data_IF_313874158665
#
_entry.id   IF_313874158665
#
_cell.length_a   1.000
_cell.length_b   1.000
_cell.length_c   1.000
_cell.angle_alpha   90.00
_cell.angle_beta   90.00
_cell.angle_gamma   90.00
#
_symmetry.space_group_name_H-M   'P 1'
#
loop_
_entity.id
_entity.type
_entity.pdbx_description
1 polymer ?
#
# COMPACT_ATOMS: atom_id res chain seq x y z
N UNK A 1 -10.50 -22.89 -0.23
CA UNK A 1 -10.55 -21.42 -0.57
C UNK A 1 -8.95 -21.08 -0.27
N UNK A 2 -8.49 -20.14 -0.32
CA UNK A 2 -7.34 -19.04 -0.40
C UNK A 2 -7.35 -18.27 1.26
N UNK A 3 -6.72 -18.05 2.07
CA UNK A 3 -6.79 -17.49 3.24
C UNK A 3 -6.89 -16.44 2.84
N UNK A 4 -5.86 -15.46 2.16
CA UNK A 4 -5.28 -14.43 1.91
C UNK A 4 -6.01 -13.85 0.56
N UNK A 5 -5.86 -12.63 0.54
CA UNK A 5 -6.13 -11.62 -0.75
C UNK A 5 -5.29 -10.68 -1.02
N UNK A 6 -5.04 -10.19 -1.90
CA UNK A 6 -4.64 -8.56 -2.80
C UNK A 6 -5.44 -8.14 -2.97
N UNK A 7 -5.49 -6.69 -2.71
CA UNK A 7 -6.33 -5.80 -3.84
C UNK A 7 -5.60 -4.75 -4.55
N UNK A 8 -5.70 -4.73 -5.43
CA UNK A 8 -4.73 -3.53 -6.08
C UNK A 8 -5.76 -2.59 -6.90
N UNK A 9 -5.26 -0.93 -6.14
CA UNK A 9 -5.86 -0.09 -6.08
C UNK A 9 -5.10 0.91 -6.83
N UNK A 10 -5.39 1.69 -7.98
CA UNK A 10 -5.19 3.10 -8.62
C UNK A 10 -4.88 4.20 -8.38
N UNK A 11 -4.07 4.73 -7.88
CA UNK A 11 -3.44 6.19 -7.43
C UNK A 11 -2.95 7.32 -8.03
N UNK A 12 -3.22 6.87 -9.49
CA UNK A 12 -3.23 7.67 -10.51
C UNK A 12 -4.25 8.05 -11.68
N UNK A 13 -4.06 8.94 -12.57
CA UNK A 13 -5.16 8.69 -13.69
C UNK A 13 -4.21 8.76 -14.91
N UNK A 14 -5.12 8.98 -16.04
CA UNK A 14 -4.20 8.76 -17.28
C UNK A 14 -3.75 10.20 -18.24
N UNK A 15 -3.97 11.57 -17.07
CA UNK A 15 -3.27 12.67 -17.45
C UNK A 15 -1.98 12.44 -16.39
N UNK A 16 -1.83 11.67 -15.81
CA UNK A 16 -0.22 11.25 -14.68
C UNK A 16 -0.54 12.25 -13.32
N UNK A 17 -1.69 12.54 -12.85
CA UNK A 17 -1.96 13.42 -11.71
C UNK A 17 -1.83 12.27 -10.47
N UNK A 18 -1.13 12.64 -9.49
CA UNK A 18 -1.53 11.76 -7.96
C UNK A 18 -2.92 12.20 -7.54
N UNK A 19 -3.13 10.88 -6.96
CA UNK A 19 -5.18 10.78 -6.54
C UNK A 19 -5.13 9.95 -5.38
N UNK A 20 -6.30 10.46 -4.69
CA UNK A 20 -6.34 9.17 -3.76
C UNK A 20 -7.47 7.93 -4.51
N UNK A 21 -7.08 6.65 -3.72
CA UNK A 21 -7.96 5.92 -4.20
C UNK A 21 -9.44 5.93 -4.52
N UNK A 22 -9.61 5.17 -5.28
CA UNK A 22 -11.12 5.36 -5.42
C UNK A 22 -12.06 4.23 -3.90
N UNK A 23 -12.31 5.35 -3.09
CA UNK A 23 -13.03 4.72 -1.75
C UNK A 23 -13.87 3.95 -1.94
N UNK A 24 -14.67 4.28 -2.70
CA UNK A 24 -16.18 3.21 -2.88
C UNK A 24 -15.83 1.85 -3.49
N UNK A 25 -15.03 2.31 -4.66
CA UNK A 25 -14.53 0.75 -4.64
C UNK A 25 -13.78 -0.09 -4.25
N UNK A 26 -12.57 0.52 -3.14
CA UNK A 26 -11.65 -0.41 -2.30
C UNK A 26 -12.95 -0.90 -0.92
N UNK A 27 -13.71 0.06 -0.63
CA UNK A 27 -14.75 -0.10 0.26
C UNK A 27 -15.53 -1.41 -0.20
N UNK A 28 -16.12 -1.73 -1.32
CA UNK A 28 -16.71 -2.62 -1.91
C UNK A 28 -16.25 -3.73 -1.75
N UNK A 29 -14.66 -3.89 -2.19
CA UNK A 29 -13.87 -5.04 -2.51
C UNK A 29 -13.47 -5.43 -0.54
N UNK A 30 -13.45 -5.26 0.44
CA UNK A 30 -13.19 -5.18 1.58
C UNK A 30 -14.18 -5.60 1.99
N UNK A 31 -15.34 -5.03 1.64
CA UNK A 31 -16.67 -6.18 2.35
C UNK A 31 -16.64 -7.15 1.68
N UNK A 32 -16.82 -7.71 0.48
CA UNK A 32 -16.42 -9.22 -0.50
C UNK A 32 -15.80 -10.08 0.33
N UNK A 33 -14.48 -8.99 0.89
CA UNK A 33 -13.62 -10.07 1.07
C UNK A 33 -13.18 -10.09 3.32
N UNK A 34 -14.68 -9.83 3.64
CA UNK A 34 -14.35 -9.63 5.00
C UNK A 34 -13.94 -11.20 5.70
N UNK A 35 -14.43 -11.76 5.24
CA UNK A 35 -14.32 -13.19 5.81
C UNK A 35 -12.45 -13.91 5.29
N UNK A 36 -11.67 -13.12 4.27
CA UNK A 36 -10.41 -13.57 4.76
C UNK A 36 -9.62 -13.17 5.69
N UNK A 37 -8.85 -14.36 5.87
CA UNK A 37 -7.80 -14.11 7.53
C UNK A 37 -6.92 -12.69 7.20
N UNK A 38 -6.10 -12.55 5.90
CA UNK A 38 -5.51 -11.60 5.69
C UNK A 38 -5.93 -10.77 4.39
N UNK A 39 -5.79 -9.43 4.19
CA UNK A 39 -5.89 -8.91 2.91
C UNK A 39 -4.25 -7.66 2.76
N UNK A 40 -4.29 -7.93 1.47
CA UNK A 40 -3.09 -6.98 1.56
C UNK A 40 -3.37 -5.72 0.15
N UNK A 41 -3.16 -4.68 0.51
CA UNK A 41 -3.22 -3.45 -0.66
C UNK A 41 -1.95 -3.28 -1.11
N UNK A 42 -2.02 -2.84 -2.72
CA UNK A 42 -1.57 -2.54 -3.18
C UNK A 42 -1.43 -1.03 -3.77
N UNK A 43 -0.69 -0.35 -3.32
CA UNK A 43 -0.85 1.25 -3.99
C UNK A 43 -0.09 1.40 -4.58
N UNK A 44 0.39 2.65 -6.25
CA UNK A 44 1.36 2.61 -6.33
C UNK A 44 2.17 3.81 -5.76
N UNK A 45 1.76 4.78 -5.39
CA UNK A 45 1.71 6.30 -4.54
C UNK A 45 1.04 6.24 -3.20
N UNK A 46 2.06 6.40 -2.69
CA UNK A 46 1.75 6.61 -1.22
C UNK A 46 0.30 7.45 -1.04
N UNK A 47 -0.82 6.70 -0.25
CA UNK A 47 -1.94 7.60 -0.01
C UNK A 47 -1.93 8.41 1.40
N UNK A 48 -0.82 8.94 1.31
CA UNK A 48 -0.24 9.61 2.84
C UNK A 48 1.27 10.32 2.29
N UNK A 49 1.08 11.81 2.94
CA UNK A 49 2.37 12.51 3.03
C UNK A 49 3.74 11.81 3.60
N UNK A 50 3.92 10.60 3.63
CA UNK A 50 4.91 10.18 3.93
C UNK A 50 6.07 10.32 3.17
N UNK A 51 6.17 10.79 1.83
CA UNK A 51 7.17 10.71 1.21
C UNK A 51 7.40 11.81 0.09
N UNK A 52 8.07 12.13 -0.65
CA UNK A 52 8.17 13.22 -1.50
C UNK A 52 6.90 13.59 -2.61
N UNK A 53 6.29 12.86 -3.00
CA UNK A 53 5.19 12.28 -3.98
C UNK A 53 4.14 12.18 -3.11
N UNK A 54 3.95 11.13 -1.88
CA UNK A 54 2.96 11.15 -1.26
C UNK A 54 1.77 11.76 -1.46
N UNK A 55 0.64 11.36 -1.44
CA UNK A 55 -0.91 12.34 -1.39
C UNK A 55 -1.58 11.94 -0.19
N UNK A 56 -1.92 12.98 0.94
CA UNK A 56 -2.68 12.99 1.82
C UNK A 56 -4.05 12.78 1.31
N UNK A 57 -4.63 11.41 1.97
CA UNK A 57 -6.00 11.03 1.70
C UNK A 57 -6.57 10.29 3.08
N UNK A 58 -7.04 11.57 3.84
CA UNK A 58 -7.32 10.85 5.10
C UNK A 58 -8.74 9.85 5.54
N UNK A 59 -9.58 10.34 4.51
CA UNK A 59 -10.49 9.62 4.73
C UNK A 59 -10.12 8.00 3.87
N UNK A 60 -9.08 7.60 3.40
CA UNK A 60 -8.94 6.68 3.05
C UNK A 60 -7.48 5.53 4.29
N UNK A 61 -6.86 6.54 4.88
CA UNK A 61 -6.64 6.02 6.75
C UNK A 61 -7.53 5.58 7.42
N UNK A 62 -8.86 6.36 7.23
CA UNK A 62 -9.93 5.98 8.71
C UNK A 62 -11.05 5.08 7.86
N UNK A 63 -10.75 4.65 6.64
CA UNK A 63 -11.56 3.75 5.94
C UNK A 63 -10.93 2.38 6.94
N UNK A 64 -9.36 2.13 6.56
CA UNK A 64 -8.78 1.14 6.72
C UNK A 64 -9.00 0.79 7.87
N UNK A 65 -9.17 1.87 8.84
CA UNK A 65 -9.16 1.17 10.44
C UNK A 65 -10.19 0.35 10.51
N UNK A 66 -11.76 0.80 9.98
CA UNK A 66 -12.63 -0.41 9.86
C UNK A 66 -12.75 -2.03 9.49
N UNK A 67 -11.34 -1.67 8.97
CA UNK A 67 -11.02 -3.69 8.43
C UNK A 67 -10.16 -3.92 8.80
N UNK A 68 -10.31 -4.73 10.31
CA UNK A 68 -8.94 -5.19 10.44
C UNK A 68 -8.17 -6.64 9.97
N UNK A 69 -9.30 -7.07 9.41
CA UNK A 69 -7.95 -8.18 8.03
C UNK A 69 -7.22 -7.25 6.79
N UNK A 70 -7.28 -6.52 6.89
CA UNK A 70 -6.00 -5.50 6.09
C UNK A 70 -4.93 -5.11 7.09
N UNK A 71 -4.19 -5.87 6.56
CA UNK A 71 -2.85 -6.03 7.43
C UNK A 71 -1.49 -5.46 6.87
N UNK A 72 -1.60 -4.84 5.61
CA UNK A 72 -0.57 -4.15 5.00
C UNK A 72 -0.71 -3.25 3.86
N UNK A 73 -0.48 -2.03 3.71
CA UNK A 73 -0.59 -1.95 2.03
C UNK A 73 1.10 -1.45 2.05
N UNK A 74 1.07 -1.48 0.70
CA UNK A 74 1.93 -1.93 -0.21
C UNK A 74 2.59 -0.77 -0.97
N UNK A 75 3.46 0.29 -1.40
CA UNK A 75 3.88 1.50 -2.13
C UNK A 75 5.06 1.38 -3.19
N UNK A 76 4.83 1.92 -4.32
CA UNK A 76 6.44 2.40 -4.65
C UNK A 76 6.81 4.00 -4.71
N UNK A 77 6.45 4.39 -6.11
CA UNK A 77 7.08 4.92 -6.94
C UNK A 77 8.13 6.54 -6.38
N UNK A 78 8.19 6.56 -4.90
CA UNK A 78 9.04 7.43 -4.83
C UNK A 78 10.62 6.99 -4.51
N UNK A 79 11.18 5.58 -4.63
CA UNK A 79 12.35 4.82 -5.08
C UNK A 79 13.17 5.32 -4.25
N UNK A 80 12.72 6.25 -3.23
CA UNK A 80 14.24 6.60 -1.67
C UNK A 80 13.79 5.71 -1.24
N UNK A 81 12.45 5.52 -0.39
CA UNK A 81 12.16 4.33 0.13
C UNK A 81 11.83 2.88 0.13
N UNK A 82 13.34 2.90 0.96
CA UNK A 82 12.91 1.08 1.27
C UNK A 82 12.85 0.89 2.87
N UNK A 83 11.64 1.11 2.85
CA UNK A 83 11.26 1.05 4.72
C UNK A 83 9.68 0.74 4.97
N UNK A 84 9.57 0.21 6.28
CA UNK A 84 8.19 -0.15 6.69
C UNK A 84 7.81 1.24 7.68
N UNK A 85 7.22 1.78 7.37
CA UNK A 85 6.30 3.29 8.32
C UNK A 85 4.76 2.54 8.54
N UNK A 86 4.56 2.70 9.92
CA UNK A 86 3.36 2.44 10.77
C UNK A 86 2.70 3.53 11.03
N UNK A 87 1.37 3.78 10.22
CA UNK A 87 0.15 4.39 10.30
C UNK A 87 -1.07 3.93 10.98
N UNK A 88 -1.78 4.95 12.29
CA UNK A 88 -2.75 3.98 12.84
C UNK A 88 -2.75 2.55 13.05
N UNK A 89 -1.28 1.93 13.93
CA UNK A 89 -1.47 0.23 13.80
C UNK A 89 -1.66 -0.08 11.98
N UNK A 90 -1.03 0.41 11.26
CA UNK A 90 -1.21 -0.57 10.20
C UNK A 90 0.31 -0.30 9.25
N UNK A 91 1.17 -1.28 8.84
CA UNK A 91 2.34 -1.09 8.53
C UNK A 91 1.91 -0.72 6.67
N UNK A 92 2.92 0.17 6.37
CA UNK A 92 3.05 0.54 5.05
C UNK A 92 4.21 0.22 4.64
N UNK A 93 4.13 -0.68 3.77
CA UNK A 93 5.81 -1.27 3.35
C UNK A 93 5.91 -0.47 1.99
N UNK A 94 7.49 0.23 1.97
CA UNK A 94 7.40 0.97 0.88
C UNK A 94 9.02 0.22 0.14
N UNK A 95 8.85 -0.12 -0.99
CA UNK A 95 9.64 -0.40 -2.05
C UNK A 95 10.59 0.36 -2.94
N UNK A 96 12.16 0.84 -2.49
CA UNK A 96 12.50 1.69 -3.09
C UNK A 96 13.29 1.51 -4.45
N UNK A 97 13.15 0.43 -4.91
CA UNK A 97 13.37 -0.31 -6.84
C UNK A 97 11.98 -1.54 -7.26
N UNK A 98 12.22 -0.60 -8.09
CA UNK A 98 11.48 -2.00 -9.36
C UNK A 98 11.98 -1.35 -10.42
N UNK A 99 12.67 -1.86 -11.17
CA UNK A 99 13.25 -1.88 -12.66
C UNK A 99 13.68 -0.49 -13.18
N UNK A 100 14.60 0.18 -12.20
CA UNK A 100 15.63 1.42 -12.65
C UNK A 100 16.81 0.94 -11.83
N UNK A 101 17.86 2.26 -12.12
CA UNK A 101 19.17 2.46 -11.77
C UNK A 101 19.48 3.72 -10.91
N UNK A 102 18.24 4.28 -9.95
CA UNK A 102 17.32 5.90 -9.62
C UNK A 102 17.18 5.26 -8.14
N UNK A 103 17.50 6.10 -7.04
CA UNK A 103 16.83 5.56 -6.01
C UNK A 103 17.86 5.26 -4.47
N UNK A 104 17.34 4.77 -4.00
CA UNK A 104 18.41 3.86 -3.11
C UNK A 104 19.69 3.09 -3.74
N UNK A 105 20.98 3.45 -2.89
CA UNK A 105 22.24 3.51 -3.38
C UNK A 105 22.57 1.82 -3.54
N UNK A 106 21.73 0.66 -4.11
CA UNK A 106 22.01 -0.47 -4.63
C UNK A 106 20.83 -1.26 -5.73
N UNK A 107 21.61 -1.70 -6.46
CA UNK A 107 20.56 -2.29 -7.57
C UNK A 107 19.53 -3.70 -7.12
N UNK A 108 18.89 -3.30 -7.16
CA UNK A 108 17.31 -3.94 -6.99
C UNK A 108 16.96 -4.56 -5.86
N UNK A 109 15.69 -4.44 -4.99
CA UNK A 109 15.34 -4.97 -3.82
C UNK A 109 14.18 -5.57 -4.54
N UNK A 110 13.77 -6.97 -3.53
CA UNK A 110 12.45 -7.44 -3.11
C UNK A 110 12.16 -7.09 -2.32
N UNK A 111 10.85 -7.16 -1.50
CA UNK A 111 10.00 -6.72 -0.43
C UNK A 111 10.69 -8.45 0.49
N UNK A 112 11.12 -8.32 1.38
CA UNK A 112 11.43 -9.38 2.51
C UNK A 112 10.24 -9.34 3.07
N UNK A 113 9.28 -10.30 3.49
CA UNK A 113 8.18 -10.44 4.44
C UNK A 113 8.91 -11.35 5.15
N UNK A 114 9.46 -10.98 6.21
CA UNK A 114 9.99 -12.11 7.28
C UNK A 114 8.69 -12.40 7.92
N UNK A 115 8.80 -14.27 7.82
CA UNK A 115 7.89 -14.92 8.51
C UNK A 115 7.55 -14.82 10.02
N UNK A 116 8.31 -14.28 10.81
CA UNK A 116 9.11 -13.77 12.73
C UNK A 116 7.89 -13.36 13.12
N UNK A 117 6.40 -13.17 12.90
CA UNK A 117 5.22 -12.50 13.65
C UNK A 117 4.11 -13.31 12.92
N UNK A 118 3.81 -14.98 13.84
CA UNK A 118 2.91 -15.19 13.80
C UNK A 118 2.78 -15.88 15.31
#
# INVERSE_FOLDING_TARGET
MPQNALVLGDTSNEKGAYVCPDLAWIEKQLIDLKDKKQVFLFLHVCAKDWSLHGTECRDFEQMLLKYPNVKATFHGHDHAIDAVKTGKNKPAIFDGHFGGNWGVGYPDTQTKVNEQVL
#
